data_IF_792425893831
#
_entry.id   IF_792425893831
#
_cell.length_a   1.000
_cell.length_b   1.000
_cell.length_c   1.000
_cell.angle_alpha   90.00
_cell.angle_beta   90.00
_cell.angle_gamma   90.00
#
_symmetry.space_group_name_H-M   'P 1'
#
loop_
_entity.id
_entity.type
_entity.pdbx_description
1 polymer ?
#
# COMPACT_ATOMS: atom_id res chain seq x y z
N UNK A 1 -25.23 -4.50 14.49
CA UNK A 1 -24.51 -3.06 14.28
C UNK A 1 -23.94 -2.73 13.48
N UNK A 2 -24.42 -2.08 12.75
CA UNK A 2 -23.22 -1.66 11.60
C UNK A 2 -22.38 -0.97 11.86
N UNK A 3 -20.93 -1.22 11.81
CA UNK A 3 -20.27 -0.92 12.26
C UNK A 3 -19.63 0.75 11.52
N UNK A 4 -19.34 1.83 11.70
CA UNK A 4 -19.45 2.71 11.18
C UNK A 4 -18.14 3.20 10.37
N UNK A 5 -18.10 3.55 9.10
CA UNK A 5 -17.03 3.89 8.32
C UNK A 5 -16.36 4.77 8.29
N UNK A 6 -15.33 5.70 8.80
CA UNK A 6 -14.95 6.83 8.87
C UNK A 6 -14.58 7.23 7.86
N UNK A 7 -15.45 8.83 7.66
CA UNK A 7 -15.38 9.92 6.06
C UNK A 7 -13.91 9.88 5.95
N UNK A 8 -13.56 11.06 4.81
CA UNK A 8 -12.11 11.08 4.69
C UNK A 8 -11.91 12.29 5.61
N UNK A 9 -12.79 13.25 6.19
CA UNK A 9 -12.23 13.84 6.95
C UNK A 9 -11.89 13.36 8.30
N UNK A 10 -12.55 12.22 8.93
CA UNK A 10 -12.67 11.67 10.32
C UNK A 10 -11.19 10.92 9.96
N UNK A 11 -10.91 10.27 8.69
CA UNK A 11 -9.78 9.21 8.95
C UNK A 11 -8.77 10.04 9.26
N UNK A 12 -8.65 11.45 8.30
CA UNK A 12 -7.12 12.02 8.23
C UNK A 12 -7.01 13.03 10.02
N UNK A 13 -8.22 13.43 10.10
CA UNK A 13 -8.59 13.78 11.61
C UNK A 13 -7.82 13.00 12.69
N UNK A 14 -7.74 12.01 12.24
CA UNK A 14 -7.38 10.58 13.56
C UNK A 14 -6.06 10.37 13.62
N UNK A 15 -5.30 10.67 12.45
CA UNK A 15 -3.95 11.08 12.28
C UNK A 15 -2.89 12.37 12.58
N UNK A 16 -1.56 12.28 12.15
CA UNK A 16 -0.72 13.36 12.42
C UNK A 16 0.14 13.35 11.21
N UNK A 17 0.59 14.25 11.08
CA UNK A 17 1.90 14.78 9.63
C UNK A 17 2.72 14.92 10.60
N UNK A 18 3.75 14.30 10.73
CA UNK A 18 5.36 14.36 10.98
C UNK A 18 6.19 14.51 9.82
N UNK A 19 7.46 15.15 9.81
CA UNK A 19 8.86 15.65 9.13
C UNK A 19 9.18 14.08 9.12
N UNK A 20 9.75 14.12 7.56
CA UNK A 20 10.78 13.50 7.26
C UNK A 20 11.79 14.04 6.32
N UNK A 21 12.75 13.88 6.24
CA UNK A 21 13.96 13.82 5.54
C UNK A 21 14.44 12.83 4.81
N UNK A 22 14.01 12.78 3.03
CA UNK A 22 14.37 12.03 2.21
C UNK A 22 15.81 12.03 2.46
N UNK A 23 16.92 13.22 2.38
CA UNK A 23 18.32 13.08 1.82
C UNK A 23 19.07 12.26 3.45
N UNK A 24 17.95 12.49 4.25
CA UNK A 24 18.66 11.94 5.84
C UNK A 24 18.08 10.14 5.42
N UNK A 25 16.99 9.87 5.09
CA UNK A 25 16.22 9.12 4.96
C UNK A 25 15.79 8.65 6.67
N UNK A 26 15.40 9.98 7.33
CA UNK A 26 14.68 10.12 8.55
C UNK A 26 14.01 10.59 9.29
N UNK A 27 13.00 10.62 10.20
CA UNK A 27 12.06 11.09 10.99
C UNK A 27 13.14 11.97 11.40
N UNK A 28 12.45 13.49 11.15
CA UNK A 28 12.53 14.61 12.07
C UNK A 28 12.00 15.87 12.49
N UNK A 29 11.97 16.07 14.03
CA UNK A 29 11.23 16.77 14.81
C UNK A 29 10.84 18.38 14.55
N UNK A 30 11.72 19.22 13.50
CA UNK A 30 11.78 20.31 12.85
C UNK A 30 11.69 20.36 11.93
N UNK A 31 10.60 20.75 11.19
CA UNK A 31 9.79 20.73 10.31
C UNK A 31 10.55 21.70 8.84
N UNK A 32 11.18 22.42 9.66
CA UNK A 32 11.70 23.92 8.36
C UNK A 32 12.19 22.87 7.11
N UNK A 33 11.84 22.75 5.91
CA UNK A 33 12.09 22.00 4.76
C UNK A 33 12.42 20.62 4.98
N UNK A 34 11.57 20.38 5.75
CA UNK A 34 11.08 18.94 5.68
C UNK A 34 9.96 18.85 4.95
N UNK A 35 9.69 17.43 4.20
CA UNK A 35 8.76 17.01 3.62
C UNK A 35 7.77 16.33 4.88
N UNK A 36 6.08 16.45 4.64
CA UNK A 36 5.61 15.96 5.87
C UNK A 36 4.80 14.67 5.02
N UNK A 37 4.71 13.60 6.37
CA UNK A 37 4.34 12.72 5.76
C UNK A 37 3.69 12.25 7.09
N UNK A 38 1.47 11.64 6.71
CA UNK A 38 1.13 11.42 7.07
C UNK A 38 1.02 10.38 7.73
N UNK A 39 0.53 9.89 9.37
CA UNK A 39 0.79 8.97 10.02
C UNK A 39 -0.49 8.68 10.48
N UNK A 40 -1.35 7.19 10.89
CA UNK A 40 -2.30 7.06 12.27
C UNK A 40 -2.16 5.93 12.77
N UNK A 41 -2.15 6.18 13.98
CA UNK A 41 -1.31 5.37 15.07
C UNK A 41 -2.22 5.14 16.04
N UNK A 42 -2.89 3.90 16.22
CA UNK A 42 -3.47 3.24 17.48
C UNK A 42 -2.68 1.77 18.33
N UNK A 43 -2.25 2.28 19.02
CA UNK A 43 -1.92 1.91 20.48
C UNK A 43 -0.50 2.01 20.77
N UNK A 44 0.26 1.02 21.23
CA UNK A 44 1.93 1.31 21.67
C UNK A 44 2.75 0.51 20.39
N UNK A 45 3.08 1.37 19.61
CA UNK A 45 3.98 1.08 18.26
C UNK A 45 5.26 0.30 18.77
N UNK A 46 5.49 -0.10 19.51
CA UNK A 46 6.67 -0.83 19.74
C UNK A 46 6.27 -2.66 19.13
N UNK A 47 5.21 -2.84 18.99
CA UNK A 47 4.87 -4.12 18.62
C UNK A 47 3.67 -3.99 17.69
N UNK A 48 3.70 -3.04 16.31
CA UNK A 48 2.51 -2.89 16.19
C UNK A 48 2.30 -3.61 14.69
N UNK A 49 1.06 -3.88 13.97
CA UNK A 49 0.92 -4.06 12.76
C UNK A 49 0.85 -2.66 11.68
N UNK A 50 1.50 -3.01 10.64
CA UNK A 50 1.73 -2.10 10.06
C UNK A 50 1.07 -2.37 8.71
N UNK A 51 0.39 -1.43 8.06
CA UNK A 51 -0.53 -1.44 7.55
C UNK A 51 -0.11 -0.41 6.13
N UNK A 52 0.42 -1.02 5.30
CA UNK A 52 1.05 -0.28 4.07
C UNK A 52 -0.02 -0.17 3.06
N UNK A 53 -0.46 0.92 2.47
CA UNK A 53 -1.36 1.20 1.38
C UNK A 53 -0.94 0.85 0.07
N UNK A 54 -2.06 0.64 -0.81
CA UNK A 54 -2.47 0.40 -2.50
C UNK A 54 -2.47 1.46 -2.79
N UNK A 55 -2.03 1.88 -4.26
CA UNK A 55 -2.52 2.83 -4.94
C UNK A 55 -3.69 3.24 -5.82
N UNK A 56 -4.52 3.96 -5.36
CA UNK A 56 -4.26 5.23 -5.11
C UNK A 56 -4.63 6.13 -4.02
N UNK A 57 -5.31 4.95 -3.44
CA UNK A 57 -6.32 4.94 -2.48
C UNK A 57 -5.58 5.81 -1.20
N UNK A 58 -4.09 5.39 -0.63
CA UNK A 58 -3.36 5.84 0.05
C UNK A 58 -3.95 4.78 1.75
N UNK A 59 -3.75 5.46 2.64
CA UNK A 59 -4.39 4.82 3.99
C UNK A 59 -5.37 5.01 4.36
N UNK A 60 -6.51 5.82 3.30
CA UNK A 60 -7.76 5.78 3.39
C UNK A 60 -8.38 4.29 3.01
N UNK A 61 -7.76 3.45 2.27
CA UNK A 61 -8.20 2.75 1.18
C UNK A 61 -8.50 1.58 3.06
N UNK A 62 -8.07 1.32 4.21
CA UNK A 62 -7.94 0.62 5.20
C UNK A 62 -9.44 1.21 6.00
N UNK A 63 -9.84 2.48 5.20
CA UNK A 63 -10.99 2.59 6.62
C UNK A 63 -12.13 1.86 6.30
N UNK A 64 -12.44 0.98 5.44
CA UNK A 64 -13.35 0.18 5.81
C UNK A 64 -13.10 -1.22 6.43
N UNK A 65 -11.70 -1.33 7.08
CA UNK A 65 -11.16 -2.47 7.41
C UNK A 65 -11.16 -2.51 9.02
N UNK A 66 -10.51 -0.70 9.01
CA UNK A 66 -10.84 -0.75 10.37
C UNK A 66 -11.86 -0.98 11.42
N UNK A 67 -12.90 -0.93 11.38
CA UNK A 67 -13.84 -1.28 12.09
C UNK A 67 -14.14 -2.63 12.40
N UNK A 68 -13.45 -3.88 11.92
CA UNK A 68 -13.29 -4.94 12.03
C UNK A 68 -12.61 -5.41 12.57
N UNK A 69 -11.12 -4.89 12.55
CA UNK A 69 -9.95 -4.87 13.20
C UNK A 69 -9.98 -4.98 15.18
N UNK A 70 -9.23 -5.60 16.20
CA UNK A 70 -9.23 -5.31 17.25
C UNK A 70 -8.72 -3.67 17.46
N UNK A 71 -9.55 -3.80 19.33
CA UNK A 71 -8.64 -2.33 19.29
C UNK A 71 -7.19 -1.95 19.28
N UNK A 72 -6.90 -0.47 19.68
CA UNK A 72 -5.71 -0.44 19.55
C UNK A 72 -4.92 -1.20 20.80
N UNK A 73 -5.69 -1.34 21.54
CA UNK A 73 -4.86 -2.30 22.52
C UNK A 73 -4.53 -3.30 22.83
N UNK A 74 -5.28 -4.37 22.04
CA UNK A 74 -5.46 -5.66 21.48
C UNK A 74 -4.28 -5.80 20.49
N UNK A 75 -4.25 -4.36 19.68
CA UNK A 75 -3.50 -4.80 17.97
C UNK A 75 -3.30 -3.15 17.89
N UNK A 76 -2.30 -3.20 18.48
CA UNK A 76 -1.30 -1.82 18.04
C UNK A 76 -1.25 -1.36 16.37
N UNK A 77 -1.62 -0.86 15.59
CA UNK A 77 -1.56 -0.21 14.07
C UNK A 77 -0.92 1.19 13.46
N UNK A 78 -0.52 0.89 12.79
CA UNK A 78 0.15 1.69 12.12
C UNK A 78 -0.52 1.98 10.57
N UNK A 79 -0.80 3.02 9.93
CA UNK A 79 -0.99 3.25 9.10
C UNK A 79 -0.60 4.12 8.55
N UNK A 80 0.18 4.41 7.15
CA UNK A 80 0.60 5.74 6.93
C UNK A 80 0.50 6.30 4.89
N UNK A 81 0.31 7.75 4.91
CA UNK A 81 0.63 7.71 3.36
C UNK A 81 1.94 7.93 2.52
N UNK A 82 2.16 7.56 2.02
CA UNK A 82 3.42 7.31 1.36
C UNK A 82 3.32 9.08 0.80
N UNK A 83 5.00 9.66 0.30
CA UNK A 83 4.78 10.76 -0.69
C UNK A 83 4.15 10.53 -1.89
N UNK A 84 3.42 10.95 -2.62
CA UNK A 84 2.70 11.68 -3.41
C UNK A 84 0.71 11.18 -3.10
N UNK A 85 0.89 10.59 -1.99
CA UNK A 85 -0.78 9.91 -1.47
C UNK A 85 -1.26 10.56 -0.30
N UNK A 86 -2.50 10.57 -0.27
CA UNK A 86 -3.52 10.73 0.81
C UNK A 86 -3.30 11.91 1.63
N UNK A 87 -2.89 12.05 2.51
CA UNK A 87 -2.30 13.66 3.52
C UNK A 87 -1.06 13.38 3.34
N UNK A 88 0.12 13.39 2.83
CA UNK A 88 1.38 13.12 2.73
C UNK A 88 1.44 14.30 1.49
N UNK A 89 2.62 15.23 1.57
CA UNK A 89 3.30 15.73 0.96
C UNK A 89 3.40 15.44 -0.60
N UNK A 90 3.27 16.21 -1.94
CA UNK A 90 3.34 15.84 -3.40
C UNK A 90 4.59 16.36 -3.69
N UNK A 91 5.88 16.56 -3.03
CA UNK A 91 6.80 17.23 -3.66
C UNK A 91 7.26 16.67 -5.36
N UNK A 92 7.24 17.27 -6.32
CA UNK A 92 7.55 17.89 -7.68
C UNK A 92 8.75 17.17 -8.16
N UNK A 93 10.02 17.32 -7.44
CA UNK A 93 11.17 16.61 -7.92
C UNK A 93 11.54 15.22 -7.36
N UNK A 94 10.37 14.64 -6.73
CA UNK A 94 10.25 13.39 -6.10
C UNK A 94 10.30 12.10 -7.37
N UNK A 95 11.17 10.72 -7.40
CA UNK A 95 10.89 9.70 -8.36
C UNK A 95 9.70 9.07 -7.68
N UNK A 96 8.91 9.02 -6.35
CA UNK A 96 8.49 8.29 -6.23
C UNK A 96 8.77 6.69 -6.30
N UNK A 97 9.38 6.08 -6.36
CA UNK A 97 10.30 4.85 -6.42
C UNK A 97 9.80 3.73 -5.68
N UNK A 98 9.79 2.51 -5.76
CA UNK A 98 9.76 1.81 -4.83
C UNK A 98 10.84 1.92 -3.33
N UNK A 99 12.13 2.38 -3.87
CA UNK A 99 13.30 2.02 -3.16
C UNK A 99 13.01 3.59 -2.13
N UNK A 100 12.60 4.36 -2.60
CA UNK A 100 11.91 5.85 -1.64
C UNK A 100 11.07 5.58 -0.64
N UNK A 101 9.75 4.26 -1.17
CA UNK A 101 8.86 4.47 -0.44
C UNK A 101 9.26 3.47 0.69
N UNK A 102 10.54 2.41 0.40
CA UNK A 102 11.07 1.95 1.65
C UNK A 102 11.61 2.28 2.05
N UNK A 103 12.78 3.53 1.97
CA UNK A 103 13.43 4.41 2.83
C UNK A 103 12.25 5.48 3.68
N UNK A 104 11.21 5.63 3.20
CA UNK A 104 10.21 5.84 4.20
C UNK A 104 9.82 5.77 5.43
N UNK A 105 9.10 4.18 4.87
CA UNK A 105 8.67 2.85 5.86
C UNK A 105 9.91 2.88 6.79
N UNK A 106 10.85 2.18 6.31
CA UNK A 106 12.00 2.29 7.46
C UNK A 106 12.67 3.31 8.43
N UNK A 107 12.34 4.35 7.94
CA UNK A 107 12.31 5.84 8.51
C UNK A 107 11.90 5.94 9.67
N UNK A 108 9.96 5.61 9.26
CA UNK A 108 9.22 5.76 9.97
C UNK A 108 9.03 4.53 11.55
N UNK A 109 9.31 3.31 10.98
CA UNK A 109 9.69 2.67 12.15
C UNK A 109 11.10 2.82 13.28
N UNK A 110 11.58 2.96 12.60
CA UNK A 110 13.09 3.89 13.28
C UNK A 110 12.62 5.22 13.96
N UNK A 111 11.88 6.36 13.26
CA UNK A 111 11.91 7.09 14.00
C UNK A 111 10.42 6.99 15.32
N UNK A 112 9.99 6.14 15.42
CA UNK A 112 8.61 5.88 16.39
C UNK A 112 9.49 4.70 17.25
N UNK A 113 9.96 3.88 16.88
CA UNK A 113 11.16 2.94 17.75
C UNK A 113 10.30 1.84 17.81
N UNK A 114 9.42 0.89 17.15
CA UNK A 114 8.86 0.13 16.42
C UNK A 114 10.12 -1.24 16.35
N UNK A 115 9.67 -1.64 17.59
CA UNK A 115 10.77 -3.00 17.54
C UNK A 115 10.33 -4.43 16.69
N UNK A 116 9.35 -4.87 16.58
CA UNK A 116 8.76 -5.69 15.73
C UNK A 116 7.25 -5.84 15.24
N UNK A 117 7.03 -5.62 14.02
CA UNK A 117 5.66 -5.31 13.10
C UNK A 117 5.62 -7.15 12.75
N UNK A 118 4.22 -6.93 12.22
CA UNK A 118 3.41 -7.86 11.68
C UNK A 118 3.42 -6.66 9.99
N UNK A 119 3.32 -7.28 8.76
CA UNK A 119 3.49 -6.47 7.66
C UNK A 119 2.12 -6.77 7.03
N UNK A 120 1.18 -6.11 6.75
CA UNK A 120 0.17 -6.18 6.01
C UNK A 120 -0.06 -5.06 4.81
N UNK A 121 0.42 -5.66 3.54
CA UNK A 121 0.45 -4.77 2.19
C UNK A 121 -0.59 -5.28 1.37
N UNK A 122 -1.02 -3.96 0.58
CA UNK A 122 -1.69 -4.05 -0.24
C UNK A 122 -1.30 -3.54 -1.57
N UNK A 123 -1.81 -3.67 -2.71
CA UNK A 123 -1.30 -3.66 -4.05
C UNK A 123 0.28 -3.60 -4.29
N UNK A 124 0.68 -2.21 -4.58
CA UNK A 124 1.83 -2.12 -4.98
C UNK A 124 2.95 -2.32 -4.23
N UNK A 125 2.56 -1.78 -2.71
CA UNK A 125 3.04 -1.82 -1.38
C UNK A 125 3.61 -3.64 -0.93
N UNK A 126 2.94 -3.98 -2.13
CA UNK A 126 3.66 -5.72 -2.22
C UNK A 126 5.41 -5.66 -2.28
N UNK A 127 6.06 -4.85 -3.27
CA UNK A 127 7.16 -4.48 -3.89
C UNK A 127 7.84 -3.81 -2.22
N UNK A 128 7.28 -2.68 -1.81
CA UNK A 128 7.80 -2.14 -0.39
C UNK A 128 8.32 -3.35 0.36
N UNK A 129 7.58 -4.21 0.81
CA UNK A 129 7.81 -5.66 1.33
C UNK A 129 9.12 -5.93 0.83
N UNK A 130 8.98 -6.55 -0.54
CA UNK A 130 9.98 -7.09 -1.07
C UNK A 130 11.28 -6.62 -0.80
N UNK A 131 11.12 -5.18 -0.95
CA UNK A 131 12.68 -4.54 -1.28
C UNK A 131 13.24 -4.55 0.20
N UNK A 132 12.21 -4.96 0.43
CA UNK A 132 12.52 -4.58 2.25
C UNK A 132 12.91 -5.73 3.32
N UNK A 133 12.66 -6.84 3.02
CA UNK A 133 13.31 -8.15 2.99
C UNK A 133 14.77 -8.67 2.24
N UNK A 134 14.55 -8.02 0.77
CA UNK A 134 15.50 -8.01 0.05
C UNK A 134 16.76 -7.33 0.79
N UNK A 135 16.53 -6.26 1.18
CA UNK A 135 17.52 -5.66 2.32
C UNK A 135 17.73 -6.01 3.18
N UNK A 136 16.95 -6.70 3.95
CA UNK A 136 17.69 -7.68 5.32
C UNK A 136 18.25 -8.90 4.80
N UNK A 137 17.96 -9.62 3.80
CA UNK A 137 18.67 -10.58 2.98
C UNK A 137 20.30 -10.41 2.78
N UNK A 138 20.49 -8.88 2.07
CA UNK A 138 21.89 -8.32 2.21
C UNK A 138 22.39 -7.85 2.97
N UNK A 139 21.80 -7.43 4.03
CA UNK A 139 22.68 -7.09 5.41
C UNK A 139 23.22 -8.27 6.00
N UNK A 140 22.25 -9.00 6.34
CA UNK A 140 22.75 -10.78 6.61
C UNK A 140 23.77 -11.43 6.17
N UNK A 141 23.99 -11.61 4.68
CA UNK A 141 25.04 -12.20 3.54
C UNK A 141 25.90 -11.13 4.26
N UNK A 142 26.43 -9.55 4.61
CA UNK A 142 27.24 -9.32 4.80
C UNK A 142 27.86 -9.25 6.46
N UNK A 143 27.19 -9.98 6.94
CA UNK A 143 27.18 -9.71 8.75
C UNK A 143 26.99 -8.91 9.32
N UNK A 144 25.99 -8.19 8.88
CA UNK A 144 25.57 -6.86 9.22
C UNK A 144 24.01 -7.33 9.76
N UNK A 145 23.62 -6.69 10.83
CA UNK A 145 22.39 -6.26 11.84
C UNK A 145 21.07 -6.24 10.72
N UNK A 146 19.87 -6.66 10.60
CA UNK A 146 18.99 -7.02 9.52
C UNK A 146 18.18 -5.43 9.62
N UNK A 147 18.63 -4.66 10.18
CA UNK A 147 18.12 -3.06 10.21
C UNK A 147 16.31 -3.15 10.16
N UNK A 148 15.80 -2.37 10.95
CA UNK A 148 14.46 -2.39 11.27
C UNK A 148 13.71 -3.24 12.31
N UNK A 149 12.62 -3.00 12.30
CA UNK A 149 11.87 -3.73 13.24
C UNK A 149 12.10 -5.92 13.14
N UNK A 150 11.64 -6.75 13.78
CA UNK A 150 11.80 -7.38 13.41
C UNK A 150 10.12 -8.29 13.40
N UNK A 151 10.14 -9.11 12.37
CA UNK A 151 9.16 -9.53 11.39
C UNK A 151 8.42 -10.60 11.51
N UNK A 152 7.15 -10.32 12.57
CA UNK A 152 6.08 -11.74 12.90
C UNK A 152 5.18 -11.97 11.75
N UNK A 153 5.10 -11.97 11.21
CA UNK A 153 4.50 -12.30 10.07
C UNK A 153 4.28 -11.08 8.36
N UNK A 154 4.20 -11.71 7.39
CA UNK A 154 3.92 -11.18 6.28
C UNK A 154 2.40 -10.94 5.21
N UNK A 155 1.55 -10.26 5.31
CA UNK A 155 0.31 -10.61 4.74
C UNK A 155 0.58 -9.87 3.19
N UNK A 156 0.14 -10.62 2.12
CA UNK A 156 0.05 -9.76 0.91
C UNK A 156 -1.33 -9.55 0.29
N UNK A 157 -1.83 -8.49 -0.02
CA UNK A 157 -2.88 -8.85 -0.80
C UNK A 157 -2.98 -7.66 -2.02
N UNK A 158 -3.59 -8.79 -3.07
CA UNK A 158 -3.45 -8.19 -4.23
C UNK A 158 -2.20 -7.56 -4.83
N UNK A 159 -1.02 -7.87 -5.21
CA UNK A 159 -0.05 -7.44 -5.03
C UNK A 159 0.78 -8.07 -5.87
N UNK A 160 1.74 -7.18 -6.90
CA UNK A 160 2.62 -7.73 -7.47
C UNK A 160 3.89 -8.52 -7.18
N UNK A 161 3.53 -9.68 -7.43
CA UNK A 161 4.76 -10.50 -6.35
C UNK A 161 5.43 -10.78 -7.91
N UNK A 162 5.10 -11.50 -8.73
CA UNK A 162 5.70 -12.48 -10.22
C UNK A 162 5.31 -10.94 -11.03
N UNK A 163 6.53 -10.70 -12.19
CA UNK A 163 6.28 -9.43 -13.35
C UNK A 163 5.85 -10.24 -14.00
N UNK A 164 5.58 -11.97 -14.67
CA UNK A 164 4.72 -11.99 -15.39
C UNK A 164 3.43 -12.55 -15.42
N UNK A 165 2.88 -12.29 -13.87
CA UNK A 165 1.31 -12.23 -13.76
C UNK A 165 1.04 -10.68 -13.87
N UNK A 166 1.99 -9.37 -13.89
CA UNK A 166 1.39 -8.37 -13.76
C UNK A 166 0.59 -7.55 -15.15
N UNK A 167 -0.31 -7.20 -15.11
CA UNK A 167 -0.99 -6.57 -16.37
C UNK A 167 -1.34 -5.18 -16.43
N UNK A 168 -1.38 -4.07 -17.34
CA UNK A 168 -2.06 -3.15 -17.31
C UNK A 168 -3.32 -3.04 -18.24
N UNK A 169 -4.31 -3.05 -17.92
CA UNK A 169 -5.60 -2.26 -18.78
C UNK A 169 -5.04 -1.05 -19.42
N UNK A 170 -5.29 -0.93 -20.69
CA UNK A 170 -5.24 0.32 -21.66
C UNK A 170 -5.89 1.46 -21.08
N UNK A 171 -6.84 1.37 -20.35
CA UNK A 171 -7.51 2.50 -19.47
C UNK A 171 -7.06 3.08 -18.26
N UNK A 172 -5.61 2.79 -17.97
CA UNK A 172 -4.96 2.76 -16.60
C UNK A 172 -3.80 3.46 -16.81
N UNK A 173 -2.89 3.10 -16.30
CA UNK A 173 -1.41 3.80 -16.73
C UNK A 173 -1.30 3.81 -17.79
N UNK A 174 -0.98 3.10 -18.73
CA UNK A 174 -1.04 3.20 -20.26
C UNK A 174 -1.66 4.89 -21.06
N UNK A 175 -3.13 4.23 -20.33
CA UNK A 175 -3.85 5.83 -20.93
C UNK A 175 -3.60 7.41 -20.56
N UNK A 176 -2.76 7.53 -19.11
CA UNK A 176 -2.52 8.53 -18.34
C UNK A 176 -1.11 8.98 -19.29
N UNK A 177 -0.25 7.84 -19.40
CA UNK A 177 0.97 8.01 -20.18
C UNK A 177 1.30 8.77 -21.81
N UNK A 178 0.05 8.22 -22.04
CA UNK A 178 -0.46 9.19 -23.31
C UNK A 178 -0.91 10.23 -23.64
N UNK A 179 -1.46 10.79 -22.38
CA UNK A 179 -1.82 12.30 -22.30
C UNK A 179 -0.86 12.91 -22.28
N UNK A 180 -0.86 14.14 -23.18
CA UNK A 180 0.29 15.60 -22.61
C UNK A 180 0.79 15.95 -21.21
N UNK A 181 1.65 16.09 -21.02
CA UNK A 181 1.58 16.37 -19.71
C UNK A 181 0.93 17.44 -18.85
N UNK A 182 0.12 18.23 -19.94
CA UNK A 182 -0.40 19.38 -19.13
C UNK A 182 -1.67 18.84 -18.94
N UNK A 183 -2.21 17.58 -19.79
CA UNK A 183 -3.79 17.06 -19.56
C UNK A 183 -3.68 15.60 -18.40
N UNK A 184 -1.81 15.19 -18.25
CA UNK A 184 -2.47 14.33 -17.35
C UNK A 184 -2.00 14.85 -15.88
N UNK A 185 -1.75 16.37 -15.63
CA UNK A 185 -2.20 17.08 -14.22
C UNK A 185 -3.80 17.03 -14.44
N UNK A 186 -4.46 16.69 -13.31
CA UNK A 186 -5.41 17.10 -12.79
C UNK A 186 -6.51 16.29 -13.68
N UNK A 187 -6.10 15.40 -14.09
CA UNK A 187 -7.41 14.22 -14.46
C UNK A 187 -7.97 13.68 -13.60
N UNK A 188 -9.35 13.49 -13.29
CA UNK A 188 -10.14 13.34 -12.28
C UNK A 188 -10.42 14.12 -11.67
N UNK A 189 -9.52 15.33 -11.32
CA UNK A 189 -9.55 16.30 -10.22
C UNK A 189 -11.26 16.86 -10.25
N UNK A 190 -11.66 17.25 -11.37
CA UNK A 190 -13.34 17.20 -10.89
C UNK A 190 -13.98 16.06 -10.56
N UNK A 191 -14.93 16.32 -9.69
CA UNK A 191 -15.64 15.10 -8.89
C UNK A 191 -16.70 14.15 -9.82
N UNK A 192 -17.53 15.56 -10.67
CA UNK A 192 -18.13 14.86 -11.67
C UNK A 192 -17.53 13.73 -12.88
N UNK A 193 -15.94 14.00 -13.24
CA UNK A 193 -15.46 13.30 -14.23
C UNK A 193 -15.02 12.25 -13.27
N UNK A 194 -14.40 12.09 -12.40
CA UNK A 194 -13.84 10.82 -11.13
C UNK A 194 -14.94 10.27 -11.33
N UNK A 195 -16.34 10.31 -10.78
CA UNK A 195 -17.50 9.57 -10.72
C UNK A 195 -17.17 8.32 -12.08
N UNK A 196 -16.88 9.34 -13.37
CA UNK A 196 -17.49 8.70 -14.66
C UNK A 196 -16.19 7.91 -15.45
N UNK A 197 -14.97 7.57 -14.77
CA UNK A 197 -13.89 7.64 -14.90
C UNK A 197 -14.16 5.63 -14.98
N UNK A 198 -14.04 5.17 -16.32
CA UNK A 198 -14.48 3.52 -16.54
C UNK A 198 -13.17 2.67 -15.18
N UNK A 199 -12.11 3.11 -15.28
CA UNK A 199 -11.06 2.76 -14.15
C UNK A 199 -11.58 2.80 -13.19
N UNK A 200 -11.98 3.77 -12.18
CA UNK A 200 -12.83 4.23 -11.20
C UNK A 200 -13.25 2.91 -10.62
N UNK A 201 -14.62 2.64 -11.39
CA UNK A 201 -15.67 1.94 -11.28
C UNK A 201 -15.09 0.59 -11.34
N UNK A 202 -14.43 0.03 -12.12
CA UNK A 202 -13.66 -1.05 -12.05
C UNK A 202 -12.90 -1.82 -10.98
N UNK A 203 -12.25 -0.81 -10.01
CA UNK A 203 -11.53 -0.97 -8.69
C UNK A 203 -12.89 -1.73 -7.65
N UNK A 204 -13.45 -1.96 -7.94
CA UNK A 204 -14.61 -2.73 -6.83
C UNK A 204 -14.70 -4.38 -7.66
N UNK A 205 -14.92 -4.99 -6.86
CA UNK A 205 -15.89 -6.32 -7.23
C UNK A 205 -17.23 -6.47 -8.14
N UNK A 206 -17.88 -7.06 -8.82
CA UNK A 206 -18.71 -7.14 -9.95
C UNK A 206 -19.90 -6.93 -8.94
N UNK A 207 -19.73 -7.83 -8.20
CA UNK A 207 -21.01 -7.44 -6.39
C UNK A 207 -20.94 -7.12 -6.08
N UNK A 208 -20.27 -5.71 -6.06
CA UNK A 208 -20.33 -4.40 -5.30
C UNK A 208 -20.51 -2.89 -5.84
N UNK A 209 -21.36 -2.64 -5.75
CA UNK A 209 -22.38 -1.52 -6.34
C UNK A 209 -21.78 -0.26 -5.57
N UNK A 210 -20.72 0.37 -5.90
CA UNK A 210 -19.60 1.85 -4.71
C UNK A 210 -21.16 2.75 -5.69
N UNK A 211 -21.13 3.41 -4.13
CA UNK A 211 -22.11 4.40 -4.36
C UNK A 211 -21.36 5.66 -4.79
N UNK A 212 -22.21 6.69 -4.99
CA UNK A 212 -21.84 7.85 -5.52
C UNK A 212 -20.91 8.95 -4.26
N UNK A 213 -21.84 8.59 -3.11
CA UNK A 213 -20.84 9.15 -1.66
C UNK A 213 -19.61 8.57 -1.32
N UNK A 214 -19.35 6.63 -1.59
CA UNK A 214 -18.20 6.63 -1.36
C UNK A 214 -17.05 7.01 -2.62
N UNK A 215 -17.54 7.08 -3.61
CA UNK A 215 -16.41 7.83 -4.98
C UNK A 215 -16.43 9.23 -4.47
N UNK A 216 -17.34 9.91 -3.42
CA UNK A 216 -16.50 11.86 -3.10
C UNK A 216 -15.83 11.36 -1.95
N UNK A 217 -15.80 10.55 -0.90
CA UNK A 217 -14.97 10.19 0.02
C UNK A 217 -13.70 10.11 -0.46
N UNK A 218 -13.52 8.66 -1.63
CA UNK A 218 -12.17 8.51 -2.03
C UNK A 218 -11.84 9.55 -2.99
N UNK A 219 -12.52 10.27 -4.02
CA UNK A 219 -12.11 11.63 -4.16
C UNK A 219 -11.40 12.51 -3.51
N UNK A 220 -12.30 13.05 -2.38
CA UNK A 220 -11.89 13.96 -1.33
C UNK A 220 -10.25 13.34 -0.35
N UNK A 221 -10.29 11.63 -0.33
CA UNK A 221 -8.66 11.40 0.20
C UNK A 221 -7.83 11.51 -0.51
N UNK A 222 -8.30 11.44 -1.89
CA UNK A 222 -6.94 11.47 -3.06
C UNK A 222 -6.35 12.57 -3.70
N UNK A 223 -7.93 13.88 -3.33
CA UNK A 223 -7.06 15.19 -4.07
C UNK A 223 -6.63 15.93 -2.37
N UNK A 224 -6.13 15.31 -1.20
CA UNK A 224 -5.52 16.00 -0.17
C UNK A 224 -4.22 16.60 -1.10
N UNK A 225 -4.20 18.00 -0.63
CA UNK A 225 -2.77 18.60 -0.86
C UNK A 225 -2.43 18.19 -2.49
N UNK A 226 -3.55 18.68 -3.48
CA UNK A 226 -3.74 18.57 -4.70
C UNK A 226 -2.82 17.07 -4.90
N UNK A 227 -3.46 15.53 -4.32
CA UNK A 227 -2.79 14.69 -4.75
C UNK A 227 -3.23 14.00 -6.49
N UNK A 228 -4.48 14.70 -6.85
CA UNK A 228 -4.93 14.24 -7.91
C UNK A 228 -4.27 15.11 -9.23
N UNK A 229 -3.59 16.00 -9.18
CA UNK A 229 -2.82 16.67 -10.01
C UNK A 229 -1.72 16.19 -10.19
N UNK A 230 -0.71 15.09 -8.78
CA UNK A 230 0.38 14.49 -8.86
C UNK A 230 -0.21 13.32 -8.97
N UNK A 231 -1.23 12.76 -8.98
CA UNK A 231 -1.35 11.26 -9.41
C UNK A 231 -0.43 10.77 -10.46
N UNK A 232 -0.29 10.71 -11.36
CA UNK A 232 0.30 10.37 -12.68
C UNK A 232 1.66 10.20 -12.24
N UNK A 233 2.38 11.16 -11.69
CA UNK A 233 3.62 10.76 -10.91
C UNK A 233 4.09 10.07 -10.29
N UNK A 234 3.03 10.01 -9.12
CA UNK A 234 3.23 9.16 -8.10
C UNK A 234 2.52 7.57 -8.65
N UNK A 235 2.12 7.48 -9.83
CA UNK A 235 2.28 6.30 -10.26
C UNK A 235 3.75 5.70 -10.83
N UNK A 236 4.93 6.01 -10.68
CA UNK A 236 6.11 5.88 -11.00
C UNK A 236 6.72 4.43 -10.51
N UNK A 237 6.13 3.69 -9.40
CA UNK A 237 6.49 2.62 -9.38
C UNK A 237 6.16 1.72 -10.67
N UNK A 238 5.07 1.68 -11.30
CA UNK A 238 4.82 0.72 -12.39
C UNK A 238 6.37 1.00 -13.34
N UNK A 239 6.60 1.69 -13.27
CA UNK A 239 7.79 1.47 -14.33
C UNK A 239 8.89 0.55 -13.46
N UNK A 240 9.04 0.79 -11.83
CA UNK A 240 10.00 0.23 -11.30
C UNK A 240 9.74 -1.12 -11.11
N UNK A 241 8.26 -1.47 -11.14
CA UNK A 241 8.13 -3.25 -11.19
C UNK A 241 8.57 -4.02 -12.21
N UNK A 242 8.51 -3.45 -13.18
CA UNK A 242 8.92 -4.13 -14.86
C UNK A 242 10.83 -4.35 -14.45
N UNK A 243 11.04 -2.78 -14.10
CA UNK A 243 12.75 -2.93 -14.25
C UNK A 243 13.44 -3.89 -12.96
N UNK A 244 12.96 -3.88 -11.95
CA UNK A 244 13.02 -4.67 -11.00
C UNK A 244 12.77 -6.00 -10.89
N UNK A 245 12.26 -6.79 -11.61
CA UNK A 245 11.34 -8.24 -11.35
C UNK A 245 12.27 -8.94 -10.54
N UNK A 246 13.63 -9.12 -11.40
CA UNK A 246 14.94 -10.51 -11.10
C UNK A 246 15.43 -9.47 -9.44
N UNK A 247 15.37 -8.79 -9.17
CA UNK A 247 15.94 -8.26 -7.97
C UNK A 247 14.93 -8.31 -6.57
N UNK A 248 13.27 -8.10 -7.37
CA UNK A 248 12.24 -8.24 -5.74
C UNK A 248 11.94 -9.85 -6.19
N UNK A 249 12.89 -10.73 -6.33
CA UNK A 249 12.56 -12.55 -6.61
C UNK A 249 11.53 -13.19 -5.34
N UNK A 250 10.22 -12.73 -5.20
CA UNK A 250 8.99 -13.02 -4.41
C UNK A 250 9.76 -14.43 -3.82
N UNK A 251 9.67 -15.17 -4.62
CA UNK A 251 10.11 -16.56 -4.90
C UNK A 251 11.39 -17.06 -4.08
N UNK A 252 12.20 -16.43 -3.86
CA UNK A 252 13.93 -16.67 -3.26
C UNK A 252 13.61 -15.94 -2.05
N UNK A 253 12.59 -14.51 -1.67
CA UNK A 253 12.48 -14.43 -0.70
C UNK A 253 11.57 -14.90 0.50
N UNK A 254 10.57 -16.12 -0.04
CA UNK A 254 9.64 -16.48 0.60
C UNK A 254 10.60 -17.63 0.90
N UNK A 255 11.25 -18.75 -0.05
CA UNK A 255 11.81 -19.65 0.66
C UNK A 255 12.71 -19.21 1.58
N UNK A 256 13.50 -18.21 1.61
CA UNK A 256 14.56 -17.37 2.69
C UNK A 256 13.95 -17.40 3.44
N UNK A 257 12.72 -16.68 3.90
CA UNK A 257 12.27 -16.33 5.21
C UNK A 257 10.57 -17.18 5.89
N UNK A 258 10.44 -18.39 4.96
CA UNK A 258 9.18 -18.92 5.18
C UNK A 258 9.45 -19.68 6.75
N UNK A 259 10.56 -20.08 7.06
CA UNK A 259 10.62 -20.52 8.17
C UNK A 259 11.12 -19.44 9.95
N UNK A 260 10.72 -18.43 9.13
CA UNK A 260 11.31 -17.46 10.86
C UNK A 260 9.93 -16.67 10.72
N UNK A 261 8.96 -16.32 9.97
CA UNK A 261 7.56 -16.13 10.42
C UNK A 261 6.99 -16.38 8.77
N UNK A 262 5.60 -16.75 9.30
CA UNK A 262 4.66 -16.60 8.27
C UNK A 262 4.12 -15.43 7.03
N UNK A 263 3.37 -16.10 5.63
CA UNK A 263 3.22 -15.54 4.77
C UNK A 263 2.24 -15.57 4.25
N UNK A 264 1.01 -15.09 4.18
CA UNK A 264 -0.51 -14.90 3.42
C UNK A 264 -0.33 -14.34 2.24
N UNK A 265 -0.78 -15.05 1.01
CA UNK A 265 -0.88 -14.41 -0.46
C UNK A 265 -2.97 -14.29 -0.86
N UNK A 266 -3.22 -13.02 -0.21
CA UNK A 266 -4.04 -12.51 -0.42
C UNK A 266 -4.77 -12.31 -2.40
N UNK A 267 -5.77 -12.25 -3.09
CA UNK A 267 -6.05 -11.85 -4.00
C UNK A 267 -6.82 -12.32 -4.94
N UNK A 268 -8.09 -11.36 -5.50
CA UNK A 268 -8.73 -11.58 -6.26
C UNK A 268 -9.12 -11.83 -8.03
N UNK A 269 -9.21 -12.75 -8.41
CA UNK A 269 -9.73 -12.99 -10.13
C UNK A 269 -9.92 -12.11 -10.30
N UNK A 270 -10.86 -11.30 -9.86
CA UNK A 270 -11.50 -9.92 -10.96
C UNK A 270 -10.91 -8.88 -10.31
N UNK A 271 -9.45 -8.68 -10.05
CA UNK A 271 -8.28 -8.06 -10.14
C UNK A 271 -7.98 -7.30 -11.25
N UNK A 272 -8.01 -6.08 -11.83
CA UNK A 272 -7.90 -6.21 -12.87
C UNK A 272 -6.53 -6.08 -13.63
N UNK A 273 -5.79 -6.05 -12.80
CA UNK A 273 -4.19 -5.47 -12.89
C UNK A 273 -3.58 -7.09 -11.88
N UNK A 274 -3.69 -7.39 -11.21
CA UNK A 274 -2.97 -8.73 -10.43
C UNK A 274 -3.53 -10.04 -10.37
N UNK A 275 -4.75 -10.14 -11.54
CA UNK A 275 -5.64 -11.53 -11.33
C UNK A 275 -5.14 -12.62 -11.42
N UNK A 276 -3.83 -13.19 -11.85
CA UNK A 276 -3.15 -14.10 -12.15
C UNK A 276 -2.21 -14.14 -10.61
N UNK A 277 -2.21 -13.34 -10.08
CA UNK A 277 -0.36 -13.27 -8.43
C UNK A 277 -0.95 -14.57 -8.04
N UNK A 278 -2.16 -14.63 -7.73
CA UNK A 278 -2.49 -15.97 -6.25
C UNK A 278 -2.68 -17.46 -7.35
N UNK A 279 -3.01 -17.26 -8.56
CA UNK A 279 -2.33 -18.93 -9.03
C UNK A 279 -1.12 -19.00 -9.21
N UNK A 280 -0.04 -17.76 -9.63
CA UNK A 280 1.09 -18.17 -9.84
C UNK A 280 1.80 -18.78 -8.33
N UNK A 281 0.90 -17.75 -7.36
CA UNK A 281 1.92 -17.93 -5.76
C UNK A 281 1.41 -19.97 -5.72
N UNK A 282 0.47 -19.89 -6.05
CA UNK A 282 -0.46 -21.66 -5.58
C UNK A 282 0.40 -22.69 -5.96
N UNK A 283 0.75 -22.20 -7.53
CA UNK A 283 1.25 -23.28 -8.33
C UNK A 283 3.04 -23.03 -7.97
N UNK A 284 3.56 -21.97 -7.71
CA UNK A 284 5.47 -21.81 -7.49
C UNK A 284 5.34 -22.57 -5.81
N UNK A 285 4.94 -21.70 -5.41
CA UNK A 285 4.84 -21.99 -3.72
C UNK A 285 3.82 -22.78 -2.80
N UNK A 286 2.62 -23.18 -2.78
CA UNK A 286 1.96 -23.25 -2.67
C UNK A 286 2.16 -25.03 -1.96
N UNK A 287 3.07 -25.47 -2.61
CA UNK A 287 3.32 -26.64 -2.24
C UNK A 287 5.00 -26.94 -1.13
N UNK A 288 5.48 -25.39 -0.90
CA UNK A 288 6.16 -24.96 -0.02
C UNK A 288 5.74 -24.36 1.14
N UNK A 289 4.58 -24.51 1.45
CA UNK A 289 3.39 -23.88 2.69
C UNK A 289 3.27 -22.36 2.41
N UNK A 290 3.39 -21.86 1.31
CA UNK A 290 3.19 -20.72 1.65
C UNK A 290 1.21 -20.71 1.17
N UNK A 291 0.70 -19.83 2.55
CA UNK A 291 -0.52 -19.53 2.98
C UNK A 291 -1.53 -18.98 1.82
N UNK A 292 -2.84 -19.34 1.20
CA UNK A 292 -3.08 -18.31 0.45
C UNK A 292 -4.65 -18.47 0.59
N UNK A 293 -4.71 -17.06 0.25
CA UNK A 293 -6.50 -16.89 0.53
C UNK A 293 -7.24 -16.30 -1.23
N UNK A 294 -8.09 -16.67 -1.40
CA UNK A 294 -9.35 -16.04 -2.67
C UNK A 294 -10.20 -15.42 -2.05
N UNK A 295 -10.39 -13.88 -2.39
CA UNK A 295 -11.18 -13.42 -1.98
C UNK A 295 -11.87 -12.71 -3.46
N UNK A 296 -13.18 -12.34 -2.94
CA UNK A 296 -13.80 -11.75 -4.36
C UNK A 296 -14.07 -10.44 -4.62
N UNK A 297 -13.28 -9.91 -3.51
CA UNK A 297 -12.23 -7.85 -3.95
C UNK A 297 -11.85 -7.82 -4.67
N UNK A 298 -12.06 -6.80 -5.53
CA UNK A 298 -10.98 -6.35 -6.12
C UNK A 298 -9.89 -5.31 -5.80
N UNK A 299 -9.22 -4.64 -6.18
CA UNK A 299 -8.27 -3.61 -6.43
C UNK A 299 -8.27 -2.76 -4.57
N UNK A 300 -9.19 -2.40 -3.91
CA UNK A 300 -9.58 -2.20 -2.62
C UNK A 300 -9.94 -2.91 -1.56
N UNK A 301 -8.63 -2.36 -0.49
CA UNK A 301 -9.13 -3.50 0.75
C UNK A 301 -10.87 -3.70 1.60
N UNK A 302 -11.63 -3.54 0.63
CA UNK A 302 -13.08 -2.49 0.45
C UNK A 302 -13.53 -4.21 0.59
N UNK A 303 -14.14 -4.53 1.59
CA UNK A 303 -14.14 -5.99 1.88
C UNK A 303 -15.50 -6.42 1.64
N UNK A 304 -16.42 -7.33 0.88
CA UNK A 304 -17.77 -7.84 0.66
C UNK A 304 -18.34 -8.08 2.47
N UNK A 305 -18.86 -7.22 3.09
CA UNK A 305 -19.53 -7.53 4.68
C UNK A 305 -20.21 -8.38 4.67
N UNK A 306 -20.15 -9.53 4.21
CA UNK A 306 -20.85 -10.44 4.29
C UNK A 306 -20.83 -12.12 5.11
N UNK A 307 -19.10 -12.19 4.77
CA UNK A 307 -18.38 -13.15 5.70
C UNK A 307 -17.11 -12.45 6.92
N UNK A 308 -17.29 -12.41 8.12
CA UNK A 308 -16.28 -11.87 8.80
C UNK A 308 -14.90 -12.88 8.45
N UNK A 309 -13.43 -12.13 8.16
CA UNK A 309 -12.10 -12.88 8.44
C UNK A 309 -12.41 -13.72 9.38
N UNK A 310 -12.13 -14.99 10.00
CA UNK A 310 -11.20 -15.15 10.98
C UNK A 310 -9.84 -15.81 10.92
N UNK A 311 -9.28 -15.01 11.51
CA UNK A 311 -8.25 -14.92 11.66
C UNK A 311 -7.58 -15.90 12.68
#
# INVERSE_FOLDING_TARGET
MTREIPSAQAWFAGGERIGYDPNARAIVQTPEGALRVFLRREGDLAHAVSFLPGFPDGSFGWAKVLPYLPSGADMPKLFLDYLGMGDSDKPKDYAYSTTERTDLVEAIWWGLGVKSTTLVAFDFSSLVVLEHLRRRLQRAQRGKPAGGPDIHGVFIFNGGLFTDGHSHPWYTTPMLRRLPNRARRGVGRPLWLFKRMPGIRKMWSKDYHVTDAELGELHSAMDRHDGLFYLAAAAGFVADHTAQGDRLDFGHLFKTYRHRFPFLVGGSDEDPFEHRQVDLAQERLGKLGLQIERCRAVTSPRMNSRKPWRL
#
